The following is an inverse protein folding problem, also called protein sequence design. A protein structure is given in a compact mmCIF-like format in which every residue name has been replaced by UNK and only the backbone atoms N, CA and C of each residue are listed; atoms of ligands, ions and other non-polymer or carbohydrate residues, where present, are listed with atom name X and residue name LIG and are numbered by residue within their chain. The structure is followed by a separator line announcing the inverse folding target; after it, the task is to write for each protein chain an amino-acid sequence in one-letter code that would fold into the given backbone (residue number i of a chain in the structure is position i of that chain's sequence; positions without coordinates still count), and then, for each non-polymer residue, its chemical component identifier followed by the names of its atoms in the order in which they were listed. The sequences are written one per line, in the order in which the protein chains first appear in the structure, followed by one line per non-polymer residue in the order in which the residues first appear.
data_IF_178153336076
#
_entry.id   IF_178153336076
#
_cell.length_a   1.000
_cell.length_b   1.000
_cell.length_c   1.000
_cell.angle_alpha   90.00
_cell.angle_beta   90.00
_cell.angle_gamma   90.00
#
_symmetry.space_group_name_H-M   'P 1'
#
loop_
_entity.id
_entity.type
_entity.pdbx_description
1 polymer ?
#
# COMPACT_ATOMS: atom_id res chain seq x y z
N UNK A 1 12.34 -17.12 -9.30
CA UNK A 1 11.71 -16.27 -7.91
C UNK A 1 10.33 -15.48 -8.66
N UNK A 2 9.11 -15.42 -7.83
CA UNK A 2 7.74 -15.22 -8.18
C UNK A 2 8.26 -13.30 -8.71
N UNK A 3 7.52 -12.90 -9.28
CA UNK A 3 7.57 -11.19 -9.15
C UNK A 3 7.19 -10.33 -7.92
N UNK A 4 7.72 -9.59 -7.75
CA UNK A 4 6.82 -8.66 -6.29
C UNK A 4 6.06 -8.05 -6.72
N UNK A 5 5.08 -8.12 -5.71
CA UNK A 5 4.04 -7.10 -5.94
C UNK A 5 3.82 -6.01 -5.01
N UNK A 6 3.51 -4.74 -5.46
CA UNK A 6 3.01 -3.50 -5.08
C UNK A 6 1.59 -4.06 -3.89
N UNK A 7 1.62 -3.20 -2.82
CA UNK A 7 0.66 -3.38 -2.32
C UNK A 7 0.04 -2.37 -1.90
N UNK A 8 -1.04 -1.31 -2.15
CA UNK A 8 -1.38 0.27 -1.78
C UNK A 8 -2.86 -0.62 -0.80
N UNK A 9 -2.69 1.26 -0.24
CA UNK A 9 -3.87 1.45 0.63
C UNK A 9 -6.05 1.10 0.73
N UNK A 10 -5.97 0.89 -0.86
CA UNK A 10 -7.20 0.76 -0.97
C UNK A 10 -7.81 -0.71 -1.17
N UNK A 11 -6.64 -1.60 -1.57
CA UNK A 11 -6.09 -3.52 -1.50
C UNK A 11 -6.60 -3.98 -0.08
N UNK A 12 -6.23 -3.15 1.24
CA UNK A 12 -6.01 -3.67 2.33
C UNK A 12 -7.28 -3.14 2.69
N UNK A 13 -7.76 -1.78 2.55
CA UNK A 13 -9.01 -1.63 2.99
C UNK A 13 -10.20 -2.31 2.57
N UNK A 14 -9.90 -2.78 1.23
CA UNK A 14 -11.45 -3.68 0.77
C UNK A 14 -10.88 -5.26 1.32
N UNK A 15 -10.00 -5.12 1.44
CA UNK A 15 -9.65 -6.86 1.95
C UNK A 15 -10.34 -6.95 3.43
N UNK A 16 -9.99 -5.43 4.70
CA UNK A 16 -10.44 -5.60 5.85
C UNK A 16 -11.86 -5.52 5.71
N UNK A 17 -12.15 -4.67 4.94
CA UNK A 17 -14.00 -4.14 5.28
C UNK A 17 -14.95 -4.68 4.38
N UNK A 18 -15.62 -6.01 4.87
CA UNK A 18 -16.75 -7.20 4.42
C UNK A 18 -17.62 -5.99 3.48
N UNK A 19 -18.19 -4.81 4.07
CA UNK A 19 -19.03 -4.43 3.23
C UNK A 19 -17.95 -3.02 1.76
N UNK A 20 -17.00 -3.67 1.66
CA UNK A 20 -16.28 -2.40 0.71
C UNK A 20 -16.82 -3.54 -0.91
N UNK A 21 -17.21 -3.11 -2.05
CA UNK A 21 -17.79 -3.13 -2.95
C UNK A 21 -16.17 -4.06 -3.47
N UNK A 22 -15.00 -3.83 -3.09
CA UNK A 22 -13.53 -4.90 -4.04
C UNK A 22 -13.92 -5.47 -3.19
N UNK A 23 -14.36 -6.00 -1.59
CA UNK A 23 -13.98 -6.92 -1.01
C UNK A 23 -14.02 -8.82 -1.17
N UNK A 24 -14.93 -9.00 -2.24
CA UNK A 24 -14.75 -10.35 -3.16
C UNK A 24 -13.64 -10.31 -3.89
N UNK A 25 -13.14 -9.24 -4.44
CA UNK A 25 -12.10 -9.14 -5.28
C UNK A 25 -10.94 -9.11 -4.22
N UNK A 26 -10.79 -8.39 -3.44
CA UNK A 26 -9.20 -8.40 -2.34
C UNK A 26 -9.44 -10.04 -2.20
N UNK A 27 -10.18 -10.54 -1.61
CA UNK A 27 -9.98 -12.08 -1.27
C UNK A 27 -9.47 -12.63 -2.09
N UNK A 28 -10.15 -12.78 -3.24
CA UNK A 28 -9.62 -13.76 -4.58
C UNK A 28 -8.13 -13.54 -5.08
N UNK A 29 -7.62 -12.19 -4.88
CA UNK A 29 -6.29 -12.06 -4.71
C UNK A 29 -5.23 -12.21 -4.15
N UNK A 30 -5.27 -12.43 -2.81
CA UNK A 30 -5.33 -12.84 -1.73
C UNK A 30 -4.18 -14.16 -1.63
N UNK A 31 -5.81 -14.80 -2.39
CA UNK A 31 -5.56 -16.35 -2.38
C UNK A 31 -4.88 -16.65 -3.66
N UNK A 32 -4.84 -16.01 -4.48
CA UNK A 32 -3.97 -16.20 -5.99
C UNK A 32 -2.30 -15.71 -5.96
N UNK A 33 -2.75 -14.78 -4.92
CA UNK A 33 -1.02 -14.05 -5.41
C UNK A 33 -0.21 -14.37 -3.69
N UNK A 34 -1.00 -15.80 -2.54
CA UNK A 34 -0.19 -16.06 -1.36
C UNK A 34 1.13 -16.24 -1.43
N UNK A 35 1.56 -16.61 -1.96
CA UNK A 35 3.28 -16.84 -1.67
C UNK A 35 4.03 -15.81 -3.06
N UNK A 36 3.69 -15.02 -3.32
CA UNK A 36 4.20 -13.69 -4.05
C UNK A 36 5.13 -12.60 -3.33
N UNK A 37 6.16 -12.42 -3.35
CA UNK A 37 6.76 -11.20 -2.23
C UNK A 37 6.23 -10.19 -2.48
N UNK A 38 5.77 -9.47 -1.21
CA UNK A 38 5.40 -8.14 -1.40
C UNK A 38 6.35 -6.93 -1.21
N UNK A 39 5.88 -5.42 -1.90
CA UNK A 39 6.22 -4.44 -1.22
C UNK A 39 5.36 -3.13 -1.17
N UNK A 40 5.43 -2.67 -0.17
CA UNK A 40 4.44 -1.55 0.22
C UNK A 40 5.42 -0.19 1.06
N UNK A 41 4.86 0.91 1.20
CA UNK A 41 5.58 1.82 1.72
C UNK A 41 4.70 2.03 3.24
N UNK A 42 6.38 2.83 4.04
CA UNK A 42 5.30 3.46 5.71
C UNK A 42 4.36 4.40 4.80
N UNK A 43 3.97 5.05 4.52
CA UNK A 43 3.30 5.85 3.87
C UNK A 43 1.85 5.64 3.75
N UNK A 44 1.75 3.98 3.25
CA UNK A 44 1.05 3.29 2.78
C UNK A 44 0.10 3.18 3.99
N UNK A 45 1.39 2.46 4.99
CA UNK A 45 1.20 2.08 6.41
C UNK A 45 0.43 2.80 7.39
N UNK A 46 0.65 3.80 7.09
CA UNK A 46 -0.13 4.96 7.65
C UNK A 46 -1.50 5.38 7.41
N UNK A 47 -1.57 5.52 5.87
CA UNK A 47 -2.58 5.58 5.31
C UNK A 47 -3.65 4.73 5.50
N UNK A 48 -3.39 3.21 5.45
CA UNK A 48 -4.16 2.24 6.24
C UNK A 48 -4.63 2.37 7.92
N UNK A 49 -3.91 2.96 8.63
CA UNK A 49 -3.92 3.02 9.88
C UNK A 49 -5.28 4.56 10.61
N UNK A 50 -5.10 5.47 9.14
CA UNK A 50 -5.59 6.82 9.35
C UNK A 50 -6.94 6.69 8.98
N UNK A 51 -7.50 5.37 8.05
CA UNK A 51 -8.21 4.88 7.41
C UNK A 51 -9.43 4.35 8.10
N UNK A 52 -8.53 3.44 8.71
CA UNK A 52 -9.36 1.71 9.75
C UNK A 52 -9.65 2.23 10.92
N UNK A 53 -8.75 3.80 11.24
CA UNK A 53 -8.78 4.02 13.25
C UNK A 53 -10.33 3.84 13.78
N UNK A 54 -10.97 4.23 12.56
CA UNK A 54 -12.54 4.68 13.61
C UNK A 54 -13.33 2.93 13.03
N UNK A 55 -13.06 2.24 12.22
CA UNK A 55 -13.93 0.96 11.80
C UNK A 55 -13.42 -0.43 11.95
N UNK A 56 -11.90 -0.12 11.88
CA UNK A 56 -11.57 -1.95 12.51
C UNK A 56 -10.31 -1.42 13.12
N UNK A 57 -10.20 -0.83 13.69
CA UNK A 57 -8.38 -0.51 14.33
C UNK A 57 -7.50 -1.09 14.49
N UNK A 58 -8.56 -2.78 15.75
CA UNK A 58 -7.77 -3.73 15.71
C UNK A 58 -7.04 -4.93 14.74
N UNK A 59 -7.79 -4.92 13.56
CA UNK A 59 -7.62 -5.51 12.69
C UNK A 59 -6.38 -4.76 11.70
N UNK A 60 -6.46 -3.44 11.85
CA UNK A 60 -5.19 -2.46 10.93
C UNK A 60 -4.27 -2.49 11.86
N UNK A 61 -4.37 -2.60 13.14
CA UNK A 61 -3.17 -3.14 14.19
C UNK A 61 -2.52 -4.56 13.71
N UNK A 62 -3.31 -5.25 13.38
CA UNK A 62 -2.42 -6.83 13.12
C UNK A 62 -1.90 -6.96 11.92
N UNK A 63 -2.49 -5.78 10.73
CA UNK A 63 -2.06 -5.64 9.35
C UNK A 63 -0.62 -5.21 9.38
N UNK A 64 -0.99 -3.92 10.31
CA UNK A 64 0.60 -3.19 10.47
C UNK A 64 1.58 -4.03 10.76
N UNK A 65 1.23 -4.83 11.45
CA UNK A 65 2.23 -5.71 12.26
C UNK A 65 2.80 -6.97 11.37
N UNK A 66 1.49 -7.67 10.71
CA UNK A 66 2.29 -8.13 9.72
C UNK A 66 3.18 -7.59 8.83
N UNK A 67 3.32 -6.46 7.92
CA UNK A 67 3.89 -5.72 7.10
C UNK A 67 5.18 -5.40 7.76
N UNK A 68 5.04 -5.01 8.99
CA UNK A 68 6.43 -4.70 9.39
C UNK A 68 7.31 -6.31 9.53
N UNK A 69 6.59 -6.94 10.26
CA UNK A 69 7.89 -8.21 10.54
C UNK A 69 7.40 -9.33 9.39
N UNK A 70 6.84 -9.60 8.70
CA UNK A 70 6.69 -10.71 7.79
C UNK A 70 8.05 -10.55 6.70
N UNK A 71 8.89 -11.83 6.96
CA UNK A 71 10.14 -11.82 5.82
C UNK A 71 9.99 -11.71 4.31
N UNK A 72 8.62 -11.60 4.14
CA UNK A 72 7.89 -11.82 2.29
C UNK A 72 7.64 -10.48 2.00
N UNK A 73 8.04 -9.42 3.08
CA UNK A 73 7.33 -8.16 2.98
C UNK A 73 8.42 -7.12 2.87
N UNK A 74 8.50 -6.21 1.80
CA UNK A 74 9.39 -5.28 1.79
C UNK A 74 8.84 -3.84 2.01
N UNK A 75 8.68 -3.21 3.74
CA UNK A 75 8.07 -1.93 3.67
C UNK A 75 9.42 -1.02 2.91
N UNK A 76 9.05 -0.03 2.19
CA UNK A 76 10.20 1.35 1.52
C UNK A 76 9.85 2.35 2.87
N UNK A 77 11.13 2.70 3.09
CA UNK A 77 10.90 4.25 4.21
C UNK A 77 10.71 4.97 3.24
N UNK A 78 10.07 6.37 3.53
CA UNK A 78 9.89 7.65 2.91
C UNK A 78 11.12 8.31 3.89
N UNK A 79 12.00 8.55 2.32
CA UNK A 79 12.93 9.40 2.76
C UNK A 79 12.69 11.26 2.40
N UNK A 80 13.53 12.09 2.35
CA UNK A 80 13.16 12.99 2.46
C UNK A 80 13.21 13.59 0.99
N UNK A 81 13.78 12.50 0.17
CA UNK A 81 14.60 12.59 -1.34
C UNK A 81 13.07 11.85 -2.29
N UNK A 82 12.76 10.78 -1.49
CA UNK A 82 11.58 10.38 -1.50
C UNK A 82 10.11 10.95 -1.66
N UNK A 83 10.07 11.97 -0.69
CA UNK A 83 9.03 13.11 -0.43
C UNK A 83 9.29 14.16 -1.54
N UNK A 84 10.15 14.45 -1.52
CA UNK A 84 10.62 15.93 -2.46
C UNK A 84 10.29 15.31 -4.07
N UNK A 85 10.41 14.38 -4.25
CA UNK A 85 10.46 13.32 -5.93
C UNK A 85 8.51 13.00 -5.83
N UNK A 86 8.06 12.89 -4.75
CA UNK A 86 6.64 12.32 -4.94
C UNK A 86 5.84 13.83 -5.01
N UNK A 87 6.67 14.89 -4.15
CA UNK A 87 5.92 16.28 -4.23
C UNK A 87 6.16 16.64 -5.66
N UNK A 88 6.81 16.43 -6.19
CA UNK A 88 7.29 17.14 -7.95
C UNK A 88 6.17 16.45 -8.71
N UNK A 89 6.16 15.11 -8.46
CA UNK A 89 5.09 14.19 -8.86
C UNK A 89 4.00 14.80 -9.11
N UNK A 90 3.01 15.08 -7.72
CA UNK A 90 1.90 15.50 -7.15
C UNK A 90 1.70 16.84 -8.02
N UNK A 91 2.92 17.82 -7.66
CA UNK A 91 2.57 19.36 -8.75
C UNK A 91 2.60 19.01 -10.18
N UNK A 92 3.45 17.96 -10.88
CA UNK A 92 3.19 17.80 -12.34
C UNK A 92 1.87 17.34 -12.65
N UNK A 93 1.32 16.46 -11.93
CA UNK A 93 -0.14 15.73 -12.74
C UNK A 93 -1.73 16.69 -11.84
N UNK A 94 -1.79 17.60 -11.89
CA UNK A 94 -3.06 18.32 -11.11
C UNK A 94 -4.18 18.24 -11.98
N UNK A 95 -4.10 17.42 -13.35
CA UNK A 95 -5.19 16.77 -13.62
C UNK A 95 -5.56 15.50 -13.43
N UNK A 96 -4.78 14.64 -12.45
CA UNK A 96 -4.98 13.64 -11.59
C UNK A 96 -5.79 13.41 -10.70
N UNK A 97 -6.38 12.48 -10.48
CA UNK A 97 -6.78 12.38 -8.62
C UNK A 97 -6.07 11.95 -7.86
N UNK A 98 -5.23 11.59 -7.71
CA UNK A 98 -3.81 10.82 -7.46
C UNK A 98 -3.19 11.37 -5.75
N UNK A 99 -3.74 10.85 -4.58
CA UNK A 99 -3.17 11.36 -3.76
C UNK A 99 -1.48 11.47 -3.53
N UNK A 100 -0.86 12.33 -2.19
CA UNK A 100 0.76 12.09 -2.32
C UNK A 100 1.01 10.77 -1.68
N UNK A 101 0.30 9.98 -1.05
CA UNK A 101 0.68 8.81 -1.29
C UNK A 101 0.71 7.80 -2.26
N UNK A 102 -0.08 8.08 -3.37
CA UNK A 102 -0.38 7.28 -4.75
C UNK A 102 1.12 7.83 -5.52
N UNK A 103 1.45 9.13 -5.22
CA UNK A 103 2.66 9.68 -5.76
C UNK A 103 3.96 9.11 -5.41
N UNK A 104 4.18 8.78 -4.12
CA UNK A 104 5.19 7.78 -3.33
C UNK A 104 5.26 6.58 -4.04
N UNK A 105 4.22 5.68 -3.65
CA UNK A 105 3.71 4.54 -4.42
C UNK A 105 4.65 4.22 -5.81
N UNK A 106 4.13 5.57 -6.63
CA UNK A 106 5.04 5.44 -8.35
C UNK A 106 6.23 5.32 -8.40
N UNK A 107 6.81 6.32 -7.32
CA UNK A 107 8.05 6.15 -7.51
C UNK A 107 8.75 5.10 -6.91
N UNK A 108 7.94 5.12 -6.01
CA UNK A 108 8.97 3.28 -5.35
C UNK A 108 8.75 1.97 -6.54
N UNK A 109 7.86 1.69 -7.05
CA UNK A 109 7.37 0.66 -8.09
C UNK A 109 8.44 1.55 -9.01
N UNK A 110 8.87 2.30 -9.55
CA UNK A 110 9.94 2.87 -10.69
C UNK A 110 10.92 2.68 -10.29
N UNK A 111 11.55 2.78 -9.45
CA UNK A 111 12.73 2.70 -8.67
C UNK A 111 13.09 0.73 -8.66
N UNK A 112 11.72 -0.16 -8.65
CA UNK A 112 12.10 -1.20 -8.32
C UNK A 112 11.69 -2.26 -9.40
N UNK A 113 11.06 -0.98 -10.80
CA UNK A 113 10.75 -2.30 -11.95
C UNK A 113 9.38 -2.96 -11.08
N UNK A 114 8.12 -2.13 -11.41
CA UNK A 114 7.32 -2.89 -10.94
C UNK A 114 6.22 -2.18 -11.35
#
# INVERSE_FOLDING_TARGET
MREALFVDTGYVIALINENDQHHARALALSQRYEDHPLVTTDAVLLEIGNALSRIARREATQVLHYFLHADEVTVVQLTPERFNRALNLYDRYQDKSWGRVDCLSFEVMRERGL
#
